data_IF_157466445266
#
_entry.id   IF_157466445266
#
_cell.length_a   1.000
_cell.length_b   1.000
_cell.length_c   1.000
_cell.angle_alpha   90.00
_cell.angle_beta   90.00
_cell.angle_gamma   90.00
#
_symmetry.space_group_name_H-M   'P 1'
#
loop_
_entity.id
_entity.type
_entity.pdbx_description
1 polymer ?
#
# COMPACT_ATOMS: atom_id res chain seq x y z
N UNK A 1 -34.84 -13.14 17.32
CA UNK A 1 -35.01 -14.29 18.49
C UNK A 1 -34.16 -13.86 19.61
N UNK A 2 -34.31 -12.53 20.47
CA UNK A 2 -33.27 -12.29 20.88
C UNK A 2 -33.05 -12.93 22.47
N UNK A 3 -34.13 -13.43 23.01
CA UNK A 3 -33.90 -14.34 23.96
C UNK A 3 -33.13 -15.57 23.54
N UNK A 4 -32.51 -15.94 22.47
CA UNK A 4 -31.75 -17.08 22.51
C UNK A 4 -30.63 -16.73 22.34
N UNK A 5 -30.01 -15.25 22.67
CA UNK A 5 -28.19 -15.05 22.31
C UNK A 5 -28.50 -14.42 23.87
N UNK A 6 -29.11 -14.74 24.94
CA UNK A 6 -28.59 -14.36 26.14
C UNK A 6 -27.37 -14.39 26.91
N UNK A 7 -27.04 -15.96 26.83
CA UNK A 7 -25.96 -16.88 27.10
C UNK A 7 -24.91 -16.56 26.02
N UNK A 8 -24.50 -15.54 25.39
CA UNK A 8 -23.78 -15.56 23.87
C UNK A 8 -22.78 -14.34 24.10
N UNK A 9 -21.63 -14.48 24.88
CA UNK A 9 -21.15 -13.15 24.70
C UNK A 9 -20.17 -12.85 23.37
N UNK A 10 -20.06 -11.82 23.61
CA UNK A 10 -19.31 -10.87 21.73
C UNK A 10 -17.73 -11.00 23.07
N UNK A 11 -17.07 -12.33 22.47
CA UNK A 11 -15.68 -11.68 22.58
C UNK A 11 -14.64 -10.60 21.31
N UNK A 12 -14.81 -10.53 20.49
CA UNK A 12 -14.57 -9.50 19.80
C UNK A 12 -13.91 -8.16 20.67
N UNK A 13 -12.59 -8.33 19.75
CA UNK A 13 -11.84 -6.74 21.27
C UNK A 13 -11.46 -6.82 22.32
N UNK A 14 -11.53 -8.39 22.53
CA UNK A 14 -11.14 -8.86 23.66
C UNK A 14 -9.50 -9.44 23.83
N UNK A 15 -8.84 -8.99 24.93
CA UNK A 15 -7.04 -8.78 24.57
C UNK A 15 -7.10 -10.80 25.04
N UNK A 16 -8.00 -11.38 25.79
CA UNK A 16 -7.92 -13.11 26.37
C UNK A 16 -8.27 -13.43 24.78
N UNK A 17 -8.64 -13.16 23.96
CA UNK A 17 -8.38 -14.15 22.20
C UNK A 17 -8.28 -13.75 21.38
N UNK A 18 -7.50 -12.53 21.26
CA UNK A 18 -6.57 -11.98 20.06
C UNK A 18 -5.89 -12.82 19.56
N UNK A 19 -5.50 -13.66 19.95
CA UNK A 19 -4.53 -14.64 19.62
C UNK A 19 -5.57 -15.69 18.87
N UNK A 20 -6.47 -15.85 18.73
CA UNK A 20 -7.44 -17.42 18.56
C UNK A 20 -7.24 -17.76 17.36
N UNK A 21 -7.59 -16.48 16.41
CA UNK A 21 -7.50 -17.09 15.03
C UNK A 21 -6.41 -17.10 14.04
N UNK A 22 -4.98 -17.03 15.08
CA UNK A 22 -3.80 -16.91 14.02
C UNK A 22 -2.68 -17.23 15.09
N UNK A 23 -1.43 -17.26 14.55
CA UNK A 23 -0.42 -17.91 14.97
C UNK A 23 0.87 -16.75 15.41
N UNK A 24 1.00 -16.67 16.60
CA UNK A 24 1.79 -15.48 17.41
C UNK A 24 3.23 -15.85 16.91
N UNK A 25 3.88 -14.60 16.89
CA UNK A 25 5.69 -14.87 16.87
C UNK A 25 6.40 -16.19 17.60
N UNK A 26 6.17 -16.06 18.68
CA UNK A 26 6.42 -17.28 19.71
C UNK A 26 6.30 -18.37 19.16
N UNK A 27 4.80 -18.78 18.69
CA UNK A 27 4.57 -20.37 18.00
C UNK A 27 5.08 -20.18 16.63
N UNK A 28 5.28 -19.21 16.06
CA UNK A 28 6.01 -19.20 14.73
C UNK A 28 7.55 -19.88 14.98
N UNK A 29 8.27 -19.36 15.75
CA UNK A 29 9.91 -19.48 15.73
C UNK A 29 10.00 -20.92 16.97
N UNK A 30 9.39 -21.36 17.73
CA UNK A 30 9.15 -22.34 18.78
C UNK A 30 8.97 -23.82 17.60
N UNK A 31 7.77 -23.29 17.27
CA UNK A 31 6.76 -24.47 16.85
C UNK A 31 7.60 -25.01 15.11
N UNK A 32 7.48 -23.80 14.44
CA UNK A 32 7.82 -23.67 13.12
C UNK A 32 9.18 -23.54 12.58
N UNK A 33 9.75 -24.00 13.58
CA UNK A 33 11.28 -23.17 12.98
C UNK A 33 11.77 -24.51 12.17
N UNK A 34 11.40 -25.30 12.15
CA UNK A 34 11.95 -26.45 10.79
C UNK A 34 11.52 -26.07 9.55
N UNK A 35 10.59 -25.28 9.33
CA UNK A 35 9.84 -24.66 7.92
C UNK A 35 10.38 -23.51 7.55
N UNK A 36 10.47 -22.75 8.71
CA UNK A 36 11.22 -21.64 8.44
C UNK A 36 12.50 -22.27 7.47
N UNK A 37 13.43 -22.75 8.59
CA UNK A 37 14.83 -23.48 7.86
C UNK A 37 14.74 -23.51 6.65
N UNK A 38 13.88 -24.55 6.42
CA UNK A 38 13.52 -25.34 5.09
C UNK A 38 13.11 -23.88 3.61
N UNK A 39 12.48 -22.87 4.11
CA UNK A 39 12.03 -21.54 3.48
C UNK A 39 13.18 -20.97 3.54
N UNK A 40 14.46 -20.82 4.06
CA UNK A 40 15.50 -20.28 3.94
C UNK A 40 16.50 -20.56 3.18
N UNK A 41 16.55 -22.11 3.25
CA UNK A 41 17.33 -22.61 2.42
C UNK A 41 16.71 -22.23 0.92
N UNK A 42 15.28 -22.50 0.65
CA UNK A 42 14.66 -22.51 -0.29
C UNK A 42 14.87 -21.06 -1.13
N UNK A 43 14.56 -19.83 -0.64
CA UNK A 43 15.43 -18.85 -1.17
C UNK A 43 16.41 -18.12 -0.97
N UNK A 44 17.65 -18.95 -0.31
CA UNK A 44 19.08 -18.51 -0.25
C UNK A 44 19.22 -17.45 0.33
N UNK A 45 18.14 -17.33 1.53
CA UNK A 45 18.13 -16.40 2.77
C UNK A 45 18.93 -17.04 4.34
N UNK A 46 19.01 -15.71 4.85
CA UNK A 46 19.69 -16.68 6.08
C UNK A 46 18.54 -16.67 7.02
N UNK A 47 18.17 -17.74 8.18
CA UNK A 47 17.29 -17.56 9.17
C UNK A 47 16.34 -16.65 9.52
N UNK A 48 17.36 -15.59 10.15
CA UNK A 48 17.00 -14.21 10.30
C UNK A 48 16.31 -13.59 9.34
N UNK A 49 16.80 -13.50 8.04
CA UNK A 49 15.94 -13.25 6.87
C UNK A 49 14.39 -13.69 6.55
N UNK A 50 14.99 -15.00 6.38
CA UNK A 50 13.11 -15.89 6.18
C UNK A 50 12.15 -15.05 7.50
N UNK A 51 12.93 -15.18 8.64
CA UNK A 51 11.78 -14.57 9.78
C UNK A 51 11.66 -12.95 9.07
N UNK A 52 12.36 -12.06 9.12
CA UNK A 52 12.26 -11.00 8.97
C UNK A 52 11.15 -10.56 7.69
N UNK A 53 11.47 -11.06 6.34
CA UNK A 53 10.08 -11.68 5.32
C UNK A 53 8.90 -12.26 6.04
N UNK A 54 8.63 -13.25 6.57
CA UNK A 54 7.52 -13.81 7.13
C UNK A 54 6.71 -12.67 7.68
N UNK A 55 7.32 -12.32 8.70
CA UNK A 55 7.03 -11.48 9.21
C UNK A 55 6.06 -9.84 8.59
N UNK A 56 6.98 -9.73 7.95
CA UNK A 56 6.94 -7.94 6.92
C UNK A 56 5.87 -8.99 5.22
N UNK A 57 5.05 -10.04 5.49
CA UNK A 57 5.05 -10.85 4.23
C UNK A 57 3.32 -11.20 4.93
N UNK A 58 3.02 -11.52 5.93
CA UNK A 58 2.10 -12.28 6.61
C UNK A 58 1.84 -12.49 8.28
N UNK A 59 2.82 -11.01 8.72
CA UNK A 59 2.42 -11.34 10.04
C UNK A 59 1.34 -9.81 10.26
N UNK A 60 0.83 -9.45 11.13
CA UNK A 60 0.46 -7.79 11.98
C UNK A 60 -1.05 -7.42 11.67
N UNK A 61 -1.99 -9.26 11.79
CA UNK A 61 -3.51 -9.17 12.11
C UNK A 61 -3.41 -8.55 13.46
N UNK A 62 -4.21 -7.83 14.23
CA UNK A 62 -4.57 -7.43 15.10
C UNK A 62 -5.65 -6.67 15.67
N UNK A 63 -6.56 -7.44 16.89
CA UNK A 63 -7.66 -7.60 17.12
C UNK A 63 -8.02 -6.85 18.52
N UNK A 64 -7.45 -6.76 18.94
CA UNK A 64 -8.07 -5.59 20.67
C UNK A 64 -6.84 -4.35 20.77
N UNK A 65 -7.23 -3.58 21.81
CA UNK A 65 -6.02 -2.34 21.84
C UNK A 65 -4.93 -3.29 22.51
N UNK A 66 -4.93 -4.21 22.92
CA UNK A 66 -3.47 -4.36 23.58
C UNK A 66 -2.79 -5.80 23.54
N UNK A 67 -3.19 -6.02 22.50
CA UNK A 67 -2.47 -7.78 22.09
C UNK A 67 -1.39 -7.63 21.09
N UNK A 68 -0.81 -8.95 21.23
CA UNK A 68 -0.11 -8.92 20.30
C UNK A 68 -0.55 -9.02 18.19
N UNK A 69 0.23 -8.80 17.50
CA UNK A 69 0.36 -8.74 16.11
C UNK A 69 0.45 -10.83 15.86
N UNK A 70 -0.75 -11.19 15.10
CA UNK A 70 -0.41 -12.55 14.78
C UNK A 70 -0.39 -12.43 13.31
N UNK A 71 0.46 -13.75 12.60
CA UNK A 71 -0.01 -14.18 11.33
C UNK A 71 -0.92 -15.02 10.80
N UNK A 72 -1.30 -14.68 9.78
CA UNK A 72 -2.45 -15.12 8.48
C UNK A 72 -1.96 -17.07 8.79
N UNK A 73 -2.72 -17.69 8.94
CA UNK A 73 -2.71 -19.28 9.42
C UNK A 73 -2.60 -19.89 7.77
N UNK A 74 -3.20 -19.38 7.10
CA UNK A 74 -3.66 -19.60 5.35
C UNK A 74 -2.83 -19.29 4.71
N UNK A 75 -2.16 -17.82 4.72
CA UNK A 75 -1.01 -17.83 3.95
C UNK A 75 0.13 -18.03 4.10
N UNK A 76 0.67 -18.05 5.79
CA UNK A 76 1.82 -19.09 6.49
C UNK A 76 2.30 -20.41 6.05
N UNK A 77 1.12 -21.17 5.98
CA UNK A 77 0.84 -22.67 5.71
C UNK A 77 1.50 -23.12 4.76
N UNK A 78 0.54 -21.98 3.34
CA UNK A 78 0.61 -22.25 2.18
C UNK A 78 2.53 -21.44 1.63
N UNK A 79 2.70 -20.48 2.17
CA UNK A 79 4.04 -20.11 1.81
C UNK A 79 5.22 -21.43 2.47
N UNK A 80 4.98 -21.89 3.55
CA UNK A 80 5.49 -23.12 3.65
C UNK A 80 6.04 -24.09 2.82
N UNK A 81 4.48 -24.46 2.64
CA UNK A 81 4.19 -25.74 1.30
C UNK A 81 4.68 -25.44 -0.09
N UNK A 82 4.66 -24.68 -0.06
CA UNK A 82 5.06 -23.66 -2.14
C UNK A 82 6.76 -23.59 -1.81
N UNK A 83 7.37 -23.08 -0.84
CA UNK A 83 8.65 -22.54 -0.35
C UNK A 83 8.82 -21.15 -1.47
N UNK A 84 7.67 -20.52 -0.97
CA UNK A 84 7.45 -19.30 -1.60
C UNK A 84 6.90 -17.99 -0.86
N UNK A 85 7.46 -16.68 -1.37
CA UNK A 85 6.79 -15.60 -1.22
C UNK A 85 5.44 -15.04 -2.16
N UNK A 86 4.74 -15.07 -1.73
CA UNK A 86 3.21 -15.15 -2.54
C UNK A 86 2.20 -14.30 -1.91
N UNK A 87 1.28 -13.51 -2.55
CA UNK A 87 -0.09 -13.38 -1.83
C UNK A 87 -1.21 -14.76 -2.01
N UNK A 88 -1.19 -15.36 -1.02
CA UNK A 88 -1.85 -16.69 -1.02
C UNK A 88 -3.41 -16.39 -0.79
N UNK A 89 -3.78 -15.47 -0.28
CA UNK A 89 -4.85 -15.20 0.44
C UNK A 89 -5.70 -14.82 -0.86
N UNK A 90 -5.22 -13.74 -1.81
CA UNK A 90 -5.40 -12.78 -2.82
C UNK A 90 -6.37 -13.87 -3.72
N UNK A 91 -5.38 -15.07 -3.90
CA UNK A 91 -5.08 -16.19 -5.16
C UNK A 91 -6.76 -17.16 -4.78
N UNK A 92 -7.41 -16.81 -3.74
CA UNK A 92 -9.02 -17.21 -3.36
C UNK A 92 -10.08 -16.69 -4.01
N UNK A 93 -9.90 -15.20 -4.46
CA UNK A 93 -10.49 -14.53 -5.49
C UNK A 93 -10.19 -13.18 -5.15
N UNK A 94 -11.30 -12.43 -6.51
CA UNK A 94 -10.55 -11.02 -6.71
C UNK A 94 -11.97 -9.89 -5.34
N UNK A 95 -11.64 -8.98 -4.77
CA UNK A 95 -12.53 -7.91 -3.78
C UNK A 95 -13.50 -7.43 -4.77
N UNK A 96 -14.41 -8.01 -5.88
CA UNK A 96 -14.89 -6.59 -6.93
C UNK A 96 -15.53 -6.29 -5.93
N UNK A 97 -16.46 -6.65 -5.01
CA UNK A 97 -17.28 -6.10 -4.53
C UNK A 97 -16.83 -5.17 -3.46
N UNK A 98 -16.42 -4.89 -3.54
CA UNK A 98 -15.19 -4.50 -2.49
C UNK A 98 -14.54 -3.04 -3.12
N UNK A 99 -14.46 -3.23 -3.81
CA UNK A 99 -13.74 -2.35 -5.17
C UNK A 99 -15.04 -1.65 -5.91
N UNK A 100 -15.72 -2.18 -5.81
CA UNK A 100 -17.43 -1.77 -6.44
C UNK A 100 -17.73 -0.47 -5.21
N UNK A 101 -17.75 -0.92 -4.35
CA UNK A 101 -18.21 -0.28 -2.98
C UNK A 101 -17.20 1.15 -2.90
N UNK A 102 -15.77 1.03 -2.88
CA UNK A 102 -15.03 2.17 -3.17
C UNK A 102 -15.49 3.18 -3.85
N UNK A 103 -15.71 2.73 -5.22
CA UNK A 103 -16.21 3.74 -6.14
C UNK A 103 -17.20 4.05 -5.74
N UNK A 104 -18.29 3.33 -5.31
CA UNK A 104 -20.16 3.70 -4.89
C UNK A 104 -19.75 4.91 -4.06
N UNK A 105 -19.27 4.81 -3.17
CA UNK A 105 -18.97 5.88 -1.85
C UNK A 105 -17.86 6.56 -2.07
N UNK A 106 -17.39 6.96 -3.47
CA UNK A 106 -15.97 7.94 -3.51
C UNK A 106 -14.98 8.20 -2.89
N UNK A 107 -14.44 6.73 -2.11
CA UNK A 107 -13.85 6.41 -0.74
C UNK A 107 -12.25 6.96 -1.08
N UNK A 108 -11.71 7.63 -0.39
CA UNK A 108 -10.32 8.02 -0.75
C UNK A 108 -9.30 6.66 -0.29
N UNK A 109 -9.27 6.27 -1.44
CA UNK A 109 -8.22 4.77 -1.17
C UNK A 109 -6.75 5.25 -0.44
N UNK A 110 -6.53 6.31 -0.50
CA UNK A 110 -4.84 6.85 0.01
C UNK A 110 -5.19 6.83 1.67
N UNK A 111 -6.38 7.19 1.99
CA UNK A 111 -6.53 6.87 3.51
C UNK A 111 -6.39 5.41 4.35
N UNK A 112 -6.59 4.69 3.06
CA UNK A 112 -6.50 2.99 3.95
C UNK A 112 -5.31 2.50 4.32
N UNK A 113 -3.95 3.41 4.26
CA UNK A 113 -3.19 3.09 5.58
C UNK A 113 -2.93 3.70 6.58
N UNK A 114 -4.34 4.17 7.10
CA UNK A 114 -4.60 4.80 8.53
C UNK A 114 -5.84 5.92 8.41
N UNK A 115 -6.90 4.81 8.11
CA UNK A 115 -8.47 5.38 8.71
C UNK A 115 -8.31 5.29 10.16
N UNK A 116 -8.93 6.82 10.66
CA UNK A 116 -9.26 6.77 12.25
C UNK A 116 -10.71 6.68 12.14
N UNK A 117 -11.03 5.48 12.92
CA UNK A 117 -12.63 4.97 13.16
C UNK A 117 -12.98 5.06 14.36
N UNK A 118 -13.42 4.90 15.30
CA UNK A 118 -14.47 4.41 16.75
C UNK A 118 -15.01 2.88 16.30
N UNK A 119 -14.52 2.33 17.49
CA UNK A 119 -15.47 0.61 17.50
C UNK A 119 -16.78 0.75 16.95
N UNK A 120 -17.42 1.48 17.01
CA UNK A 120 -18.84 1.58 16.45
C UNK A 120 -18.78 1.97 14.78
N UNK A 121 -18.05 2.39 14.44
CA UNK A 121 -17.91 2.68 13.24
C UNK A 121 -17.40 1.61 12.09
N UNK A 122 -16.41 0.74 12.88
CA UNK A 122 -15.76 -0.44 11.92
C UNK A 122 -16.36 -1.90 12.52
N UNK A 123 -17.19 -2.05 13.70
CA UNK A 123 -17.94 -3.15 14.13
C UNK A 123 -19.62 -3.36 13.78
N UNK A 124 -19.52 -2.07 12.73
CA UNK A 124 -21.13 -1.84 12.83
C UNK A 124 -21.66 -3.28 11.57
N UNK A 125 -22.88 -3.35 11.48
CA UNK A 125 -23.06 -4.15 10.72
C UNK A 125 -23.58 -4.12 9.31
N UNK A 126 -22.93 -4.77 8.61
CA UNK A 126 -22.17 -4.93 7.00
C UNK A 126 -23.49 -4.73 6.12
N UNK A 127 -24.83 -5.17 6.38
CA UNK A 127 -25.84 -5.15 5.96
C UNK A 127 -26.39 -4.20 5.40
N UNK A 128 -25.98 -2.79 5.78
CA UNK A 128 -26.46 -1.49 5.26
C UNK A 128 -25.62 -0.44 5.04
N UNK A 129 -24.42 -0.65 4.03
CA UNK A 129 -23.10 -0.35 3.88
C UNK A 129 -23.39 1.40 3.22
N UNK A 130 -22.69 2.31 4.18
CA UNK A 130 -22.89 3.66 3.66
C UNK A 130 -21.38 3.78 4.04
N UNK A 131 -20.61 3.05 4.87
CA UNK A 131 -19.10 3.18 4.73
C UNK A 131 -18.43 1.88 4.22
N UNK A 132 -17.11 1.88 3.04
CA UNK A 132 -16.73 0.93 3.23
C UNK A 132 -15.78 0.28 3.94
N UNK A 133 -15.35 1.14 5.39
CA UNK A 133 -14.50 0.76 6.69
C UNK A 133 -15.10 -0.63 6.92
N UNK A 134 -16.40 -0.59 7.74
CA UNK A 134 -16.69 -1.74 8.62
C UNK A 134 -16.48 -2.97 7.43
N UNK A 135 -16.62 -3.12 6.33
CA UNK A 135 -16.47 -4.02 5.23
C UNK A 135 -15.34 -4.36 5.18
N UNK A 136 -14.42 -3.36 4.85
CA UNK A 136 -12.75 -3.99 4.64
C UNK A 136 -12.09 -4.11 6.24
N UNK A 137 -12.79 -3.89 7.74
CA UNK A 137 -12.16 -4.51 8.79
C UNK A 137 -12.62 -5.79 8.93
N UNK A 138 -14.46 -5.90 8.56
CA UNK A 138 -14.31 -7.00 9.07
C UNK A 138 -14.23 -8.50 8.11
N UNK A 139 -13.63 -8.01 6.84
CA UNK A 139 -12.93 -9.27 5.40
C UNK A 139 -11.69 -9.02 5.70
N UNK A 140 -10.86 -8.51 6.45
CA UNK A 140 -9.62 -8.69 7.19
C UNK A 140 -8.74 -7.80 6.18
N UNK A 141 -9.29 -7.36 5.50
CA UNK A 141 -8.46 -6.04 4.60
C UNK A 141 -7.49 -5.08 5.56
N UNK A 142 -8.30 -4.36 6.77
CA UNK A 142 -8.28 -3.68 7.56
C UNK A 142 -7.65 -4.21 8.61
N UNK A 143 -7.33 -3.92 9.73
CA UNK A 143 -6.85 -4.28 11.04
C UNK A 143 -6.10 -2.95 11.86
N UNK A 144 -6.49 -3.41 13.31
CA UNK A 144 -6.02 -2.43 14.04
C UNK A 144 -4.26 -2.25 13.95
N UNK A 145 -4.06 -0.73 14.02
CA UNK A 145 -2.93 -0.62 14.21
C UNK A 145 -2.04 0.35 14.75
N UNK A 146 -3.58 0.64 15.74
CA UNK A 146 -3.28 1.81 16.91
C UNK A 146 -4.07 2.03 17.74
N UNK A 147 -4.54 2.61 18.74
CA UNK A 147 -5.53 3.06 19.88
C UNK A 147 -5.02 4.51 20.60
N UNK A 148 -5.94 5.87 19.86
CA UNK A 148 -5.90 7.24 20.89
C UNK A 148 -7.12 7.15 21.78
N UNK A 149 -6.26 6.71 23.62
CA UNK A 149 -6.94 6.98 24.24
C UNK A 149 -7.56 8.50 24.61
N UNK A 150 -7.39 9.04 24.07
CA UNK A 150 -7.87 10.68 24.65
C UNK A 150 -9.01 11.00 23.18
N UNK A 151 -9.32 10.60 22.58
CA UNK A 151 -10.31 10.74 21.56
C UNK A 151 -10.81 9.39 21.11
N UNK A 152 -10.28 8.25 21.91
CA UNK A 152 -11.32 6.74 21.58
C UNK A 152 -11.38 5.93 20.73
N UNK A 153 -10.23 6.78 19.10
CA UNK A 153 -10.68 6.66 18.34
C UNK A 153 -9.42 5.45 17.91
N UNK A 154 -9.73 4.43 17.14
CA UNK A 154 -8.57 3.31 16.43
C UNK A 154 -8.19 4.06 14.80
N UNK A 155 -6.54 3.71 14.68
CA UNK A 155 -6.23 3.40 13.76
C UNK A 155 -5.95 2.27 13.11
N UNK A 156 -6.71 2.45 11.55
CA UNK A 156 -7.09 1.10 10.56
C UNK A 156 -5.82 0.98 9.46
N UNK A 157 -5.14 0.35 9.23
CA UNK A 157 -4.66 -0.10 8.27
C UNK A 157 -4.07 -1.28 7.60
N UNK A 158 -3.96 -1.69 6.71
CA UNK A 158 -3.61 -3.10 6.02
C UNK A 158 -2.55 -3.76 6.98
N UNK A 159 -3.26 -4.95 7.37
CA UNK A 159 -2.70 -5.75 7.90
C UNK A 159 -1.06 -6.30 7.91
N UNK A 160 -0.39 -6.56 6.50
CA UNK A 160 0.85 -6.92 6.25
C UNK A 160 0.93 -6.70 4.43
N UNK A 161 2.05 -6.61 4.16
CA UNK A 161 2.26 -6.54 2.98
C UNK A 161 1.92 -7.49 1.72
N UNK A 162 1.22 -8.92 2.30
CA UNK A 162 0.66 -9.90 1.34
C UNK A 162 -1.09 -8.50 1.02
N UNK A 163 -1.53 -8.38 2.04
CA UNK A 163 -2.63 -7.63 1.79
C UNK A 163 -3.16 -6.34 1.14
N UNK A 164 -1.64 -5.82 1.31
CA UNK A 164 -1.84 -4.75 0.76
C UNK A 164 -1.29 -4.60 -0.64
N UNK A 165 -0.43 -5.70 -0.99
CA UNK A 165 -0.21 -5.31 -2.30
C UNK A 165 -1.07 -6.18 -3.30
N UNK A 166 -1.78 -7.29 -2.76
CA UNK A 166 -2.97 -7.98 -3.39
C UNK A 166 -3.91 -6.98 -3.35
N UNK A 167 -4.19 -6.02 -2.67
CA UNK A 167 -5.45 -5.01 -2.71
C UNK A 167 -5.42 -3.96 -3.49
N UNK A 168 -4.02 -3.30 -3.19
CA UNK A 168 -3.37 -2.30 -4.33
C UNK A 168 -3.60 -3.00 -6.09
N UNK A 169 -2.98 -4.24 -6.28
CA UNK A 169 -2.91 -4.78 -7.29
C UNK A 169 -4.33 -5.11 -7.88
N UNK A 170 -5.32 -5.08 -7.18
CA UNK A 170 -6.77 -5.37 -7.60
C UNK A 170 -7.40 -3.99 -7.85
N UNK A 171 -6.86 -3.49 -7.50
CA UNK A 171 -7.70 -1.79 -7.43
C UNK A 171 -7.24 -1.44 -8.53
N UNK A 172 -6.03 -1.08 -8.92
CA UNK A 172 -5.13 -0.56 -10.42
C UNK A 172 -6.52 -0.98 -11.62
N UNK A 173 -6.41 -2.04 -11.88
CA UNK A 173 -6.95 -2.74 -12.74
C UNK A 173 -8.31 -1.65 -13.33
N UNK A 174 -9.21 -1.73 -11.89
CA UNK A 174 -10.91 -1.21 -11.91
C UNK A 174 -10.79 -0.09 -11.89
N UNK A 175 -9.69 0.88 -11.20
CA UNK A 175 -9.91 2.03 -11.89
C UNK A 175 -9.34 2.78 -13.31
N UNK A 176 -8.30 2.08 -13.63
CA UNK A 176 -8.11 2.06 -14.91
C UNK A 176 -9.55 1.81 -15.93
N UNK A 177 -9.81 0.85 -15.81
CA UNK A 177 -11.27 0.49 -16.70
C UNK A 177 -10.82 -0.51 -17.71
N UNK A 178 -9.44 -1.05 -17.70
CA UNK A 178 -8.69 -1.75 -18.73
C UNK A 178 -9.09 -3.30 -18.26
N UNK A 179 -9.59 -4.02 -19.20
CA UNK A 179 -10.38 -5.29 -19.27
C UNK A 179 -8.45 -6.03 -18.93
N UNK A 180 -8.72 -6.94 -18.17
CA UNK A 180 -7.72 -7.80 -17.71
C UNK A 180 -6.36 -7.92 -18.16
N UNK A 181 -5.98 -6.96 -18.82
CA UNK A 181 -4.00 -7.03 -19.24
C UNK A 181 -3.66 -5.78 -18.31
N UNK A 182 -2.71 -7.00 -17.21
CA UNK A 182 -1.49 -6.53 -16.51
C UNK A 182 -0.78 -5.21 -16.24
N UNK A 183 -1.79 -4.23 -15.94
CA UNK A 183 -0.92 -3.26 -14.97
C UNK A 183 0.71 -3.54 -14.23
N UNK A 184 0.81 -4.67 -14.06
CA UNK A 184 2.18 -4.95 -13.38
C UNK A 184 3.15 -5.27 -14.25
N UNK A 185 2.55 -4.97 -15.80
CA UNK A 185 3.63 -5.30 -17.25
C UNK A 185 4.03 -3.38 -16.88
N UNK A 186 3.03 -2.54 -16.77
CA UNK A 186 3.63 -1.15 -16.75
C UNK A 186 4.27 -0.89 -15.74
N UNK A 187 4.05 -1.54 -14.98
CA UNK A 187 4.65 -0.85 -13.02
C UNK A 187 6.19 -1.52 -13.89
N UNK A 188 6.16 -2.93 -14.26
CA UNK A 188 7.79 -3.50 -14.17
C UNK A 188 8.58 -2.52 -14.90
N UNK A 189 8.07 -2.10 -15.98
CA UNK A 189 8.80 -1.36 -17.45
C UNK A 189 9.31 -0.12 -16.69
N UNK A 190 8.15 0.32 -15.81
CA UNK A 190 8.62 1.92 -15.19
C UNK A 190 9.91 2.33 -14.24
N UNK A 191 9.69 0.49 -13.39
CA UNK A 191 10.50 0.35 -12.76
C UNK A 191 12.33 0.19 -13.42
N UNK A 192 11.62 -0.78 -14.19
CA UNK A 192 13.38 -1.10 -15.16
C UNK A 192 13.96 0.60 -15.31
N UNK A 193 13.05 1.38 -15.99
CA UNK A 193 13.84 2.99 -15.99
C UNK A 193 14.21 3.21 -15.29
N UNK A 194 13.62 2.94 -13.89
CA UNK A 194 14.34 3.84 -12.82
C UNK A 194 15.66 3.62 -12.71
N UNK A 195 15.63 1.98 -12.73
CA UNK A 195 16.98 1.07 -12.34
C UNK A 195 17.85 1.15 -12.86
N UNK A 196 17.78 2.04 -14.76
CA UNK A 196 18.67 2.64 -15.09
C UNK A 196 19.23 3.94 -14.88
N UNK A 197 18.57 4.69 -13.92
CA UNK A 197 18.51 5.81 -13.73
C UNK A 197 17.92 6.89 -14.65
N UNK A 198 17.13 6.07 -15.38
CA UNK A 198 16.74 6.97 -16.68
C UNK A 198 14.62 7.35 -16.44
N UNK A 199 15.09 8.61 -15.63
CA UNK A 199 13.69 9.07 -14.91
C UNK A 199 12.79 9.63 -16.38
N UNK A 200 13.51 10.13 -16.98
CA UNK A 200 12.83 10.82 -18.78
C UNK A 200 11.76 9.13 -19.11
N UNK A 201 12.62 8.88 -19.54
CA UNK A 201 11.96 6.97 -20.40
C UNK A 201 10.71 6.41 -19.24
N UNK A 202 11.01 6.68 -18.00
CA UNK A 202 10.01 6.48 -16.96
C UNK A 202 8.80 7.38 -17.49
N UNK A 203 8.91 8.85 -17.01
CA UNK A 203 7.76 9.80 -17.46
C UNK A 203 7.15 9.71 -18.61
N UNK A 204 8.08 9.60 -19.84
CA UNK A 204 7.04 9.68 -21.13
C UNK A 204 6.44 7.65 -21.27
N UNK A 205 6.89 7.18 -20.38
CA UNK A 205 6.03 6.09 -20.34
C UNK A 205 4.54 6.28 -18.85
N UNK A 206 4.68 6.83 -18.71
CA UNK A 206 3.74 7.27 -17.61
C UNK A 206 3.09 7.94 -18.02
N UNK A 207 3.39 9.08 -19.45
CA UNK A 207 2.59 9.94 -20.05
C UNK A 207 1.92 8.99 -20.91
N UNK A 208 2.54 8.17 -21.65
CA UNK A 208 2.16 7.20 -22.73
C UNK A 208 1.03 6.12 -22.07
N UNK A 209 1.19 5.61 -20.75
CA UNK A 209 0.25 5.33 -20.23
C UNK A 209 -1.33 5.75 -19.80
N UNK A 210 -1.07 7.16 -19.58
CA UNK A 210 -2.18 7.59 -19.15
C UNK A 210 -2.89 8.01 -20.61
N UNK A 211 -1.94 8.26 -21.75
CA UNK A 211 -2.84 8.37 -22.72
C UNK A 211 -4.14 7.47 -23.28
N UNK A 212 -3.58 6.32 -23.19
CA UNK A 212 -3.96 5.01 -23.29
C UNK A 212 -5.09 4.65 -22.82
N UNK A 213 -5.42 5.26 -21.39
CA UNK A 213 -7.19 5.54 -20.97
C UNK A 213 -7.94 5.89 -21.77
N UNK A 214 -8.86 5.07 -21.82
CA UNK A 214 -10.28 5.33 -22.70
C UNK A 214 -11.11 6.47 -22.17
N UNK A 215 -11.21 7.43 -23.18
CA UNK A 215 -11.81 8.51 -23.04
C UNK A 215 -13.20 8.87 -22.76
N UNK A 216 -14.14 7.14 -22.54
CA UNK A 216 -15.26 7.70 -22.86
C UNK A 216 -16.04 7.76 -21.58
N UNK A 217 -15.20 8.42 -20.46
CA UNK A 217 -15.59 8.26 -18.93
C UNK A 217 -15.99 9.52 -18.82
N UNK A 218 -17.10 9.92 -18.86
CA UNK A 218 -17.70 11.41 -18.93
C UNK A 218 -17.27 12.55 -17.67
N UNK A 219 -17.26 11.13 -16.18
CA UNK A 219 -17.61 11.62 -14.71
C UNK A 219 -16.47 11.98 -14.37
N UNK A 220 -15.06 11.50 -14.95
CA UNK A 220 -13.82 11.11 -14.30
C UNK A 220 -13.24 12.69 -13.44
N UNK A 221 -12.70 12.55 -11.93
CA UNK A 221 -12.24 14.00 -11.30
C UNK A 221 -10.95 13.53 -11.48
N UNK A 222 -10.39 14.77 -10.85
CA UNK A 222 -9.10 15.34 -10.21
C UNK A 222 -8.67 13.98 -9.89
N UNK A 223 -9.38 13.83 -8.71
CA UNK A 223 -9.36 12.77 -7.23
C UNK A 223 -9.16 11.37 -8.41
N UNK A 224 -10.19 11.13 -9.41
CA UNK A 224 -9.74 10.15 -9.82
C UNK A 224 -8.41 9.70 -10.53
N UNK A 225 -7.71 10.55 -11.13
CA UNK A 225 -6.16 10.87 -11.68
C UNK A 225 -5.47 10.41 -10.76
N UNK A 226 -5.87 11.26 -9.91
CA UNK A 226 -4.86 11.11 -7.91
C UNK A 226 -4.92 9.75 -7.50
N UNK A 227 -6.14 8.78 -7.72
CA UNK A 227 -5.96 7.90 -7.12
C UNK A 227 -4.99 6.60 -7.94
N UNK A 228 -5.01 6.80 -9.62
CA UNK A 228 -4.42 5.97 -10.12
C UNK A 228 -3.36 6.46 -10.14
N UNK A 229 -2.59 7.44 -10.41
CA UNK A 229 -1.06 7.64 -9.46
C UNK A 229 -1.02 7.58 -8.56
N UNK A 230 -1.45 7.36 -7.49
CA UNK A 230 -1.61 6.74 -6.20
C UNK A 230 -1.17 5.54 -6.38
N UNK A 231 -1.94 4.62 -6.93
CA UNK A 231 -1.47 3.40 -6.61
C UNK A 231 -0.70 2.58 -7.78
N UNK A 232 -0.54 3.35 -8.93
CA UNK A 232 0.62 3.27 -9.38
C UNK A 232 1.72 3.10 -8.90
N UNK A 233 2.14 4.28 -8.15
CA UNK A 233 3.69 4.44 -7.61
C UNK A 233 3.27 3.65 -6.26
N UNK A 234 2.62 3.42 -5.78
CA UNK A 234 2.80 2.27 -4.44
C UNK A 234 3.22 1.44 -5.27
N UNK A 235 2.44 0.45 -6.40
CA UNK A 235 2.76 -0.57 -6.42
C UNK A 235 4.53 -0.68 -7.43
N UNK A 236 4.81 0.31 -8.05
CA UNK A 236 6.40 0.83 -7.99
C UNK A 236 7.43 0.26 -7.26
N UNK A 237 6.59 1.11 -5.56
CA UNK A 237 7.47 1.24 -4.15
C UNK A 237 7.65 -0.32 -3.97
N UNK A 238 6.24 -1.31 -3.89
CA UNK A 238 6.11 -2.60 -3.29
C UNK A 238 7.51 -3.52 -4.11
N UNK A 239 7.24 -3.28 -5.51
CA UNK A 239 8.34 -4.21 -6.48
C UNK A 239 9.80 -3.57 -6.41
N UNK A 240 9.99 -2.70 -5.79
CA UNK A 240 11.17 -1.69 -5.18
C UNK A 240 11.80 -1.93 -4.05
N UNK A 241 10.87 -2.93 -3.01
CA UNK A 241 11.37 -2.99 -1.56
C UNK A 241 11.59 -1.44 -0.98
N UNK A 242 10.68 -0.61 -1.51
CA UNK A 242 10.72 0.75 -1.43
C UNK A 242 9.93 1.48 -0.57
N UNK A 243 10.22 2.05 0.62
CA UNK A 243 8.84 3.22 1.24
C UNK A 243 8.55 3.87 -0.02
N UNK A 244 7.43 4.06 -0.03
CA UNK A 244 7.03 5.11 -0.85
C UNK A 244 5.88 5.47 0.13
N UNK A 245 6.60 6.80 0.40
CA UNK A 245 5.59 7.67 1.37
C UNK A 245 4.42 8.57 0.82
N UNK A 246 3.16 8.55 1.17
CA UNK A 246 2.33 9.37 0.56
C UNK A 246 1.87 9.95 1.80
N UNK A 247 2.04 11.28 2.03
CA UNK A 247 1.36 11.66 3.81
C UNK A 247 0.99 12.80 3.30
N UNK A 248 -0.02 14.17 3.23
CA UNK A 248 -0.24 15.61 3.84
C UNK A 248 1.18 15.92 4.48
N UNK A 249 1.08 16.73 3.67
CA UNK A 249 2.62 17.77 4.18
C UNK A 249 4.16 17.30 3.85
N UNK A 250 4.26 16.30 3.13
CA UNK A 250 5.21 15.43 2.39
C UNK A 250 5.03 15.18 0.71
N UNK A 251 6.10 15.62 0.47
CA UNK A 251 6.44 15.10 -1.04
C UNK A 251 5.13 13.63 -1.72
N UNK A 252 4.28 14.26 -2.76
CA UNK A 252 3.54 13.25 -3.11
C UNK A 252 4.20 11.74 -3.23
N UNK A 253 5.31 11.48 -3.90
CA UNK A 253 5.60 10.40 -3.94
C UNK A 253 7.10 10.37 -3.95
N UNK A 254 7.67 9.27 -2.70
CA UNK A 254 9.40 9.10 -2.82
C UNK A 254 10.04 7.87 -3.19
N UNK A 255 10.41 7.42 -3.85
CA UNK A 255 11.04 6.22 -4.41
C UNK A 255 12.53 5.94 -3.92
N UNK A 256 12.35 5.19 -2.81
CA UNK A 256 13.84 4.61 -2.82
C UNK A 256 15.12 3.34 -4.05
N UNK A 257 15.69 3.63 -4.72
CA UNK A 257 16.34 2.93 -5.63
C UNK A 257 17.53 2.47 -5.27
N UNK A 258 18.54 1.71 -5.33
CA UNK A 258 19.59 1.32 -4.88
C UNK A 258 20.51 2.30 -5.18
N UNK A 259 20.90 3.07 -6.03
CA UNK A 259 21.80 4.37 -6.67
C UNK A 259 21.45 5.55 -6.63
N UNK A 260 19.69 5.99 -6.11
CA UNK A 260 19.17 7.33 -6.08
C UNK A 260 17.80 6.74 -5.65
N UNK A 261 17.75 8.03 -4.71
CA UNK A 261 16.03 8.72 -4.38
C UNK A 261 15.42 9.61 -5.27
N UNK A 262 14.52 9.41 -5.89
CA UNK A 262 13.53 9.83 -6.65
C UNK A 262 12.27 10.69 -5.55
N UNK A 263 12.13 11.94 -5.56
CA UNK A 263 11.21 13.08 -5.12
C UNK A 263 10.30 13.26 -5.72
N UNK A 264 9.04 13.03 -6.08
CA UNK A 264 8.23 13.50 -7.12
C UNK A 264 7.30 14.46 -6.16
N UNK A 265 6.55 15.60 -6.93
CA UNK A 265 5.81 16.68 -6.12
C UNK A 265 4.79 16.70 -7.53
N UNK A 266 3.35 16.55 -7.82
CA UNK A 266 2.75 16.56 -8.94
C UNK A 266 1.58 18.01 -8.37
N UNK A 267 1.61 18.58 -9.79
CA UNK A 267 0.39 19.47 -9.81
C UNK A 267 -0.72 19.39 -10.90
N UNK A 268 -2.20 19.14 -10.81
CA UNK A 268 -3.13 19.09 -11.74
C UNK A 268 -3.34 20.66 -11.76
N UNK A 269 -3.23 21.10 -13.53
CA UNK A 269 -3.75 22.70 -14.54
C UNK A 269 -2.70 23.60 -13.51
N UNK A 270 -1.76 23.04 -12.96
CA UNK A 270 -0.52 24.04 -12.83
C UNK A 270 0.53 23.66 -13.25
N UNK A 271 2.03 24.03 -12.60
CA UNK A 271 3.07 24.02 -13.56
C UNK A 271 4.00 23.06 -13.15
N UNK A 272 5.06 22.45 -13.84
CA UNK A 272 6.10 21.72 -13.38
C UNK A 272 7.20 22.34 -12.65
N UNK A 273 7.26 23.49 -12.89
CA UNK A 273 7.92 24.52 -11.83
C UNK A 273 7.64 24.51 -10.45
N UNK A 274 6.57 24.86 -10.53
CA UNK A 274 5.24 25.42 -8.74
C UNK A 274 5.81 23.54 -8.27
N UNK A 275 6.06 22.52 -9.04
CA UNK A 275 5.27 21.38 -8.13
C UNK A 275 6.89 21.03 -7.61
N UNK A 276 8.18 21.57 -8.31
CA UNK A 276 9.28 21.43 -7.84
C UNK A 276 10.17 22.37 -7.25
N UNK A 277 9.20 23.70 -6.95
CA UNK A 277 9.42 24.95 -6.26
C UNK A 277 8.96 24.33 -4.89
N UNK A 278 7.83 23.75 -4.82
CA UNK A 278 7.40 23.06 -3.47
C UNK A 278 8.10 22.21 -2.88
N UNK A 279 8.86 20.79 -3.57
CA UNK A 279 9.57 20.14 -3.01
C UNK A 279 10.93 21.00 -2.83
N UNK A 280 11.64 22.24 -3.16
CA UNK A 280 12.76 22.80 -2.85
C UNK A 280 12.23 23.89 -1.38
N UNK A 281 10.89 24.47 -0.78
CA UNK A 281 10.45 25.68 -0.10
C UNK A 281 9.71 24.46 1.17
N UNK A 282 9.61 22.99 0.99
CA UNK A 282 8.88 22.78 1.97
C UNK A 282 10.37 21.03 2.22
N UNK A 283 11.41 21.59 1.85
CA UNK A 283 12.47 20.91 1.94
C UNK A 283 11.86 19.27 2.43
N UNK A 284 11.30 18.87 1.20
CA UNK A 284 11.04 17.25 1.14
C UNK A 284 12.17 16.38 0.84
N UNK A 285 13.25 17.29 0.35
CA UNK A 285 14.38 16.52 0.35
C UNK A 285 15.55 16.13 0.95
N UNK A 286 15.22 16.80 2.20
CA UNK A 286 16.19 17.00 3.49
C UNK A 286 16.48 15.63 4.08
N UNK A 287 15.32 15.19 4.48
CA UNK A 287 15.36 13.43 5.52
C UNK A 287 16.26 12.81 4.80
N UNK A 288 16.15 12.84 3.05
CA UNK A 288 17.67 11.94 2.50
C UNK A 288 18.88 11.94 2.15
N UNK A 289 19.17 13.22 2.53
CA UNK A 289 20.73 13.57 2.01
C UNK A 289 21.70 13.08 2.73
N UNK A 290 21.36 12.69 3.92
CA UNK A 290 22.67 11.51 4.47
C UNK A 290 22.26 9.93 4.54
N UNK A 291 21.54 10.03 3.57
CA UNK A 291 21.35 8.53 2.70
C UNK A 291 22.36 8.33 2.17
N UNK A 292 23.27 8.73 1.31
CA UNK A 292 24.74 8.91 0.46
C UNK A 292 24.23 8.58 -0.90
N UNK A 293 22.88 7.96 -1.18
CA UNK A 293 22.27 7.75 -2.86
C UNK A 293 21.95 9.46 -3.46
N UNK A 294 22.71 9.62 -4.50
CA UNK A 294 21.70 11.14 -5.62
C UNK A 294 20.42 11.04 -5.18
N UNK A 295 20.04 12.68 -5.14
CA UNK A 295 18.71 12.82 -5.10
C UNK A 295 17.93 13.61 -5.97
N UNK A 296 16.91 12.83 -6.93
CA UNK A 296 16.59 13.51 -7.87
C UNK A 296 15.17 13.64 -7.67
N UNK A 297 14.80 15.10 -7.76
CA UNK A 297 13.73 16.20 -7.66
C UNK A 297 13.06 16.00 -8.70
N UNK A 298 11.62 16.05 -8.47
CA UNK A 298 11.03 15.90 -9.78
C UNK A 298 9.60 16.62 -9.99
N UNK A 299 9.50 17.71 -10.33
CA UNK A 299 8.47 18.71 -10.16
C UNK A 299 7.49 18.01 -11.73
N UNK A 300 5.94 17.89 -11.25
CA UNK A 300 5.56 16.74 -12.67
C UNK A 300 3.93 17.85 -12.39
N UNK A 301 3.36 18.09 -13.87
CA UNK A 301 2.05 18.66 -14.28
C UNK A 301 1.53 17.67 -14.46
N UNK A 302 0.01 17.64 -14.21
CA UNK A 302 -0.79 17.10 -15.09
C UNK A 302 -1.91 17.71 -15.89
N UNK A 303 -1.85 17.58 -16.57
CA UNK A 303 -2.93 18.23 -17.63
C UNK A 303 -4.19 17.10 -17.46
N UNK A 304 -5.23 18.34 -16.93
CA UNK A 304 -6.75 17.43 -17.18
C UNK A 304 -7.31 17.89 -18.55
N UNK A 305 -7.39 18.30 -19.57
CA UNK A 305 -7.66 18.47 -20.82
C UNK A 305 -6.84 17.22 -21.53
N UNK A 306 -6.00 17.17 -21.62
CA UNK A 306 -5.25 15.96 -22.38
C UNK A 306 -5.11 14.53 -21.13
N UNK A 307 -5.67 14.92 -20.11
CA UNK A 307 -5.54 13.87 -19.01
C UNK A 307 -4.62 12.87 -18.74
N UNK A 308 -3.40 13.83 -19.07
CA UNK A 308 -2.28 12.86 -19.01
C UNK A 308 -1.22 13.55 -18.31
N UNK A 309 0.55 13.39 -18.04
CA UNK A 309 1.30 14.29 -17.65
C UNK A 309 1.45 15.11 -19.02
N UNK A 310 1.54 16.15 -18.54
CA UNK A 310 2.16 17.38 -19.43
C UNK A 310 3.54 17.73 -19.88
N UNK A 311 4.03 18.04 -18.96
CA UNK A 311 5.65 18.54 -18.69
C UNK A 311 6.21 18.35 -17.36
N UNK A 312 7.25 18.18 -17.43
CA UNK A 312 8.12 17.68 -16.25
C UNK A 312 9.26 18.62 -15.78
N UNK A 313 9.89 18.66 -14.38
CA UNK A 313 11.16 19.65 -14.65
C UNK A 313 11.84 18.15 -13.76
N UNK A 314 12.96 17.99 -13.56
CA UNK A 314 14.02 17.10 -13.20
C UNK A 314 14.79 18.20 -12.51
N UNK A 315 15.59 17.90 -11.46
CA UNK A 315 17.03 19.12 -10.34
C UNK A 315 17.29 17.38 -10.25
N UNK A 316 18.48 17.12 -10.48
CA UNK A 316 19.67 16.10 -9.46
C UNK A 316 20.55 17.04 -8.39
N UNK A 317 20.74 16.37 -7.39
CA UNK A 317 21.19 16.88 -5.90
C UNK A 317 22.27 15.91 -5.64
N UNK A 318 23.36 16.11 -6.45
CA UNK A 318 24.32 15.27 -5.96
C UNK A 318 24.80 15.37 -4.58
N UNK A 319 25.28 14.24 -4.40
CA UNK A 319 25.43 14.03 -2.75
C UNK A 319 27.03 14.45 -2.67
N UNK A 320 26.93 15.89 -2.13
CA UNK A 320 28.61 16.49 -1.47
C UNK A 320 29.62 15.22 -1.00
N UNK A 321 30.63 14.64 -1.66
CA UNK A 321 31.46 13.80 -0.99
C UNK A 321 31.72 14.76 0.21
N UNK A 322 31.64 14.45 1.01
CA UNK A 322 32.18 14.95 2.32
C UNK A 322 33.59 14.46 2.10
N UNK A 323 34.53 15.85 1.91
CA UNK A 323 35.73 15.55 2.47
C UNK A 323 36.04 15.75 3.64
#
# INVERSE_FOLDING_TARGET
>A
DVYKRQNLQNISMRDDFSAICGITERELLDELRPDIERMALANGETYKAACAHLKRQYDGYHFSKHCEDIYNPFSLFNAFDAKEYKNFWFSTGTPTFLIDLLQETDFDVRQLEGVEATDEQFDAPTERVTSPIPVLYQSGYLTIKGYDPEFQVYRLAYPNGEVRKGFIESLLPAYLELPGQSSTFYVVSFIRDLRKGDIESCLERTRSFFASIPNDLENKTEKHYQTIFYLLFRLMGMYVDSEVKSAVGRADVVIKMQDAIYVLEFKYDGTAREALAQINSRLYAVPYRKDGRRIVKVGINFDSATRTIGDWVIEVEDTVDNL
#
